data_IF_314291201535
#
_entry.id   IF_314291201535
#
_cell.length_a   1.000
_cell.length_b   1.000
_cell.length_c   1.000
_cell.angle_alpha   90.00
_cell.angle_beta   90.00
_cell.angle_gamma   90.00
#
_symmetry.space_group_name_H-M   'P 1'
#
loop_
_entity.id
_entity.type
_entity.pdbx_description
1 polymer ?
#
# COMPACT_ATOMS: atom_id res chain seq x y z
N UNK A 1 -6.47 -6.14 6.53
CA UNK A 1 -6.52 -7.46 5.60
C UNK A 1 -5.38 -8.21 4.80
N UNK A 2 -5.07 -9.41 4.44
CA UNK A 2 -4.30 -10.17 3.64
C UNK A 2 -4.62 -10.10 2.27
N UNK A 3 -3.45 -9.93 1.29
CA UNK A 3 -3.31 -10.10 -0.13
C UNK A 3 -2.67 -11.49 -0.20
N UNK A 4 -3.20 -12.23 -0.94
CA UNK A 4 -1.80 -13.56 -1.49
C UNK A 4 -2.77 -13.60 -2.97
N UNK A 5 -2.70 -12.34 -3.65
CA UNK A 5 -2.78 -12.46 -5.20
C UNK A 5 -2.09 -10.92 -5.80
N UNK A 6 -1.81 -10.70 -7.16
CA UNK A 6 -1.25 -10.02 -7.94
C UNK A 6 -2.43 -8.61 -7.74
N UNK A 7 -2.40 -7.83 -7.11
CA UNK A 7 -3.17 -6.69 -6.69
C UNK A 7 -2.22 -5.33 -7.69
N UNK A 8 -2.96 -4.29 -7.92
CA UNK A 8 -3.01 -2.83 -8.99
C UNK A 8 -3.89 -2.39 -8.77
N UNK A 9 -3.88 -1.34 -7.24
CA UNK A 9 -5.28 -0.83 -6.64
C UNK A 9 -4.62 0.87 -6.33
N UNK A 10 -5.75 1.35 -5.97
CA UNK A 10 -5.27 3.22 -6.10
C UNK A 10 -5.87 3.67 -7.16
N UNK A 11 -4.85 4.84 -7.37
CA UNK A 11 -4.99 6.08 -6.02
C UNK A 11 -6.15 5.94 -5.01
N UNK A 12 -5.60 5.68 -4.06
CA UNK A 12 -6.63 5.39 -2.50
C UNK A 12 -6.58 5.97 -1.11
N UNK A 13 -7.20 6.42 -0.66
CA UNK A 13 -7.28 7.13 0.76
C UNK A 13 -8.06 7.09 1.73
N UNK A 14 -7.61 7.47 2.76
CA UNK A 14 -8.43 6.94 3.97
C UNK A 14 -8.64 8.41 4.64
N UNK A 15 -9.74 9.21 4.57
CA UNK A 15 -9.65 10.84 5.40
C UNK A 15 -9.27 10.81 6.23
N UNK A 16 -8.56 10.12 7.64
CA UNK A 16 -8.15 9.89 9.15
C UNK A 16 -7.11 10.08 9.05
N UNK A 17 -6.75 11.03 10.25
CA UNK A 17 -5.79 10.76 11.15
C UNK A 17 -5.03 9.71 11.55
N UNK A 18 -4.89 8.63 10.87
CA UNK A 18 -4.19 7.76 11.35
C UNK A 18 -2.90 7.18 10.20
N UNK A 19 -2.90 5.88 10.58
CA UNK A 19 -1.79 5.65 9.68
C UNK A 19 -1.66 3.96 9.08
N UNK A 20 -1.75 3.92 7.67
CA UNK A 20 -1.72 1.98 7.37
C UNK A 20 -0.56 1.52 7.21
N UNK A 21 -0.14 0.55 7.63
CA UNK A 21 1.21 -0.48 7.54
C UNK A 21 1.00 -1.76 6.34
N UNK A 22 2.12 -1.78 6.03
CA UNK A 22 1.96 -2.88 5.14
C UNK A 22 3.39 -3.90 5.19
N UNK A 23 2.99 -4.99 5.88
CA UNK A 23 4.20 -5.70 6.18
C UNK A 23 4.37 -7.28 4.90
N UNK A 24 5.53 -7.15 4.29
CA UNK A 24 5.58 -8.47 3.43
C UNK A 24 5.87 -9.63 4.11
N UNK A 25 5.02 -11.02 3.33
CA UNK A 25 5.09 -12.25 3.94
C UNK A 25 6.41 -13.02 3.05
N UNK A 26 6.40 -12.22 1.72
CA UNK A 26 6.55 -13.09 0.54
C UNK A 26 7.04 -12.07 -0.52
N UNK A 27 7.69 -11.67 -1.72
CA UNK A 27 7.24 -11.32 -3.07
C UNK A 27 7.76 -9.50 -2.75
N UNK A 28 7.55 -8.72 -3.84
CA UNK A 28 7.94 -7.62 -3.74
C UNK A 28 6.48 -6.50 -3.74
N UNK A 29 6.99 -5.28 -3.27
CA UNK A 29 5.87 -4.31 -3.43
C UNK A 29 6.19 -3.49 -3.79
N UNK A 30 5.50 -2.37 -4.75
CA UNK A 30 5.28 -0.78 -4.85
C UNK A 30 4.27 -0.07 -3.85
N UNK A 31 5.10 1.02 -3.18
CA UNK A 31 3.49 1.57 -3.18
C UNK A 31 4.10 3.04 -3.33
N UNK A 32 3.27 3.91 -3.93
CA UNK A 32 3.38 5.18 -4.60
C UNK A 32 2.33 6.12 -3.62
N UNK A 33 3.54 7.26 -3.07
CA UNK A 33 2.25 8.25 -1.90
C UNK A 33 1.96 9.28 -2.96
N UNK A 34 0.75 9.79 -3.06
CA UNK A 34 0.64 11.28 -4.20
C UNK A 34 0.10 12.08 -3.17
N UNK A 35 1.38 12.72 -3.42
CA UNK A 35 1.20 14.21 -2.03
C UNK A 35 0.95 15.00 -2.80
N UNK A 36 0.64 15.43 -4.21
CA UNK A 36 0.54 16.51 -4.84
C UNK A 36 1.31 17.44 -4.73
N UNK A 37 1.08 18.81 -5.59
CA UNK A 37 1.43 19.84 -5.71
C UNK A 37 3.10 20.07 -5.25
N UNK A 38 3.98 20.67 -4.42
CA UNK A 38 5.38 20.95 -4.61
C UNK A 38 6.23 19.47 -4.08
N UNK A 39 5.19 18.60 -3.46
CA UNK A 39 6.26 17.63 -2.69
C UNK A 39 6.28 16.56 -4.01
N UNK A 40 4.91 16.20 -4.70
CA UNK A 40 4.93 14.97 -5.95
C UNK A 40 4.46 14.18 -5.41
N UNK A 41 5.14 13.39 -6.07
CA UNK A 41 5.08 11.36 -5.52
C UNK A 41 5.99 11.00 -5.34
N UNK A 42 5.62 9.76 -4.01
CA UNK A 42 6.77 9.12 -3.48
C UNK A 42 6.71 7.55 -3.54
N UNK A 43 7.84 7.07 -4.08
CA UNK A 43 7.74 5.40 -4.05
C UNK A 43 8.26 4.78 -3.26
N UNK A 44 7.99 4.02 -2.95
CA UNK A 44 8.57 3.15 -1.89
C UNK A 44 8.62 1.63 -2.83
N UNK A 45 9.76 1.09 -2.43
CA UNK A 45 9.99 -0.52 -2.24
C UNK A 45 9.67 -1.42 -1.36
N UNK A 46 8.79 -2.38 -1.00
CA UNK A 46 9.13 -3.01 0.24
C UNK A 46 8.89 -4.62 -0.36
N UNK A 47 9.52 -5.63 0.17
CA UNK A 47 10.22 -7.00 -0.33
C UNK A 47 10.50 -7.63 1.40
N UNK A 48 9.91 -8.69 0.60
CA UNK A 48 10.43 -9.97 1.69
C UNK A 48 10.80 -10.91 0.44
N UNK A 49 12.11 -11.79 0.26
CA UNK A 49 12.75 -12.70 -0.24
C UNK A 49 13.29 -13.85 0.69
N UNK A 50 13.06 -14.99 0.27
CA UNK A 50 13.26 -15.94 1.02
C UNK A 50 14.62 -16.43 0.82
N UNK A 51 15.66 -16.31 1.49
CA UNK A 51 17.04 -16.15 1.40
C UNK A 51 18.23 -15.01 1.05
N UNK A 52 17.58 -14.03 1.20
CA UNK A 52 17.99 -12.68 1.18
C UNK A 52 17.74 -11.87 2.09
N UNK A 53 18.99 -10.33 2.91
CA UNK A 53 18.59 -9.70 3.01
C UNK A 53 17.34 -9.17 2.29
N UNK A 54 16.12 -8.86 2.92
CA UNK A 54 15.51 -7.71 2.74
C UNK A 54 15.73 -6.18 3.58
N UNK A 55 16.01 -5.59 2.62
CA UNK A 55 16.03 -3.78 3.49
C UNK A 55 15.36 -3.21 3.97
N UNK A 56 13.78 -3.29 3.42
CA UNK A 56 12.53 -3.10 3.73
C UNK A 56 11.54 -4.12 3.75
N UNK A 57 11.21 -4.56 5.25
CA UNK A 57 9.69 -5.84 4.75
C UNK A 57 8.78 -5.28 5.25
N UNK A 58 8.46 -3.84 5.94
CA UNK A 58 7.80 -3.80 6.24
C UNK A 58 7.31 -1.81 5.95
N UNK A 59 6.37 -0.80 5.51
CA UNK A 59 6.12 0.25 5.72
C UNK A 59 5.23 1.07 6.27
N UNK A 60 5.04 1.91 7.13
CA UNK A 60 4.05 2.78 7.68
C UNK A 60 3.74 3.69 7.08
N UNK A 61 2.78 4.52 6.69
CA UNK A 61 2.07 5.39 5.77
C UNK A 61 1.23 6.58 6.38
N UNK A 62 1.08 7.59 6.54
CA UNK A 62 -0.36 8.05 6.41
C UNK A 62 -1.87 7.72 6.01
N UNK A 63 -2.50 7.35 6.26
CA UNK A 63 -3.68 6.96 5.56
C UNK A 63 -4.42 7.99 4.75
N UNK A 64 -3.74 9.30 4.87
CA UNK A 64 -5.28 10.57 4.59
C UNK A 64 -4.64 11.15 3.46
N UNK A 65 -2.99 9.67 2.86
CA UNK A 65 -2.42 10.28 1.44
C UNK A 65 -2.78 9.47 0.67
N UNK A 66 -3.22 9.72 -0.74
CA UNK A 66 -3.25 9.22 -1.84
C UNK A 66 -2.36 8.09 -2.04
N UNK A 67 -2.57 6.44 -2.62
CA UNK A 67 -2.08 5.73 -2.37
C UNK A 67 -2.20 4.76 -3.42
N UNK A 68 -1.08 4.06 -4.43
CA UNK A 68 -1.22 3.05 -5.41
C UNK A 68 -0.50 2.34 -5.03
N UNK A 69 -1.04 1.14 -4.45
CA UNK A 69 -0.37 -0.25 -4.28
C UNK A 69 -0.37 -1.26 -5.53
N UNK A 70 0.48 -2.09 -5.42
CA UNK A 70 1.70 -2.27 -7.03
C UNK A 70 2.16 -4.13 -6.51
N UNK A 71 1.88 -5.31 -6.25
CA UNK A 71 2.93 -6.07 -6.28
C UNK A 71 3.41 -6.08 -7.48
N UNK A 72 4.76 -6.44 -7.80
CA UNK A 72 5.94 -6.47 -8.29
C UNK A 72 6.67 -8.01 -8.88
N UNK A 73 5.94 -8.77 -8.05
CA UNK A 73 6.60 -10.21 -8.06
C UNK A 73 4.72 -11.10 -8.74
N UNK A 74 5.49 -11.82 -9.59
CA UNK A 74 4.36 -13.18 -10.25
C UNK A 74 3.39 -13.51 -8.75
N UNK A 75 4.04 -13.89 -7.47
CA UNK A 75 3.47 -14.10 -6.25
C UNK A 75 3.96 -13.02 -5.24
N UNK A 76 2.87 -12.39 -4.47
CA UNK A 76 3.28 -11.45 -3.62
C UNK A 76 2.32 -11.71 -2.27
N UNK A 77 2.99 -12.17 -0.97
CA UNK A 77 1.51 -12.34 0.33
C UNK A 77 1.78 -10.91 1.17
N UNK A 78 0.98 -10.42 1.18
CA UNK A 78 1.50 -9.55 2.35
C UNK A 78 0.34 -8.92 3.44
N UNK A 79 0.08 -8.26 3.94
CA UNK A 79 -0.84 -7.72 4.95
C UNK A 79 -1.08 -6.16 5.46
N UNK A 80 -1.59 -5.91 4.84
CA UNK A 80 -2.30 -4.40 5.21
C UNK A 80 -3.26 -4.41 6.71
N UNK A 81 -2.06 -3.48 7.73
CA UNK A 81 -3.11 -3.35 8.82
C UNK A 81 -2.98 -2.23 8.86
N UNK A 82 -4.50 -1.82 9.78
CA UNK A 82 -5.15 -0.11 9.59
C UNK A 82 -5.15 0.14 11.01
N UNK A 83 -5.37 1.29 11.35
CA UNK A 83 -5.87 1.59 12.82
C UNK A 83 -7.58 1.74 13.03
N UNK A 84 -8.24 1.55 14.06
CA UNK A 84 -9.57 1.46 14.33
C UNK A 84 -10.82 0.82 14.00
N UNK A 85 -11.79 0.94 13.36
CA UNK A 85 -12.89 0.01 12.79
C UNK A 85 -12.73 0.66 11.53
N UNK A 86 -12.77 -0.78 10.25
CA UNK A 86 -12.67 -0.40 9.26
C UNK A 86 -13.95 -0.59 8.29
N UNK A 87 -14.33 0.23 7.75
CA UNK A 87 -15.96 0.19 6.93
C UNK A 87 -15.24 0.45 5.51
N UNK A 88 -16.09 0.16 4.39
CA UNK A 88 -15.66 0.43 3.13
C UNK A 88 -16.23 1.49 2.47
N UNK A 89 -17.03 2.31 3.15
CA UNK A 89 -16.95 4.13 3.18
C UNK A 89 -16.27 4.62 3.77
N UNK A 90 -15.25 4.37 4.29
CA UNK A 90 -13.85 5.06 4.68
C UNK A 90 -12.58 5.16 3.51
N UNK A 91 -13.31 4.64 2.61
CA UNK A 91 -12.20 4.05 1.23
C UNK A 91 -12.72 5.87 0.04
N UNK A 92 -12.30 6.05 -0.05
CA UNK A 92 -11.52 7.18 -0.93
C UNK A 92 -11.33 7.12 -2.13
N UNK A 93 -11.30 7.01 -3.10
CA UNK A 93 -11.04 6.58 -4.59
C UNK A 93 -10.67 7.78 -5.36
N UNK A 94 -9.58 8.26 -6.31
CA UNK A 94 -9.29 9.05 -7.01
C UNK A 94 -10.02 8.99 -8.21
N UNK A 95 -9.90 10.27 -8.80
CA UNK A 95 -11.19 10.10 -10.04
C UNK A 95 -10.68 9.37 -11.41
N UNK A 96 -11.04 8.32 -12.32
CA UNK A 96 -10.37 7.43 -13.10
C UNK A 96 -9.36 6.29 -12.25
N UNK A 97 -9.98 5.64 -10.83
CA UNK A 97 -9.10 4.35 -10.30
C UNK A 97 -9.38 3.22 -11.00
N UNK A 98 -8.60 2.64 -11.31
CA UNK A 98 -8.40 0.85 -11.25
C UNK A 98 -8.90 0.44 -10.59
N UNK A 99 -9.99 -0.32 -10.23
CA UNK A 99 -10.28 -1.66 -8.41
C UNK A 99 -10.17 -2.31 -9.22
N UNK A 100 -9.33 -2.93 -8.29
CA UNK A 100 -8.94 -4.10 -8.32
C UNK A 100 -9.13 -5.03 -6.99
#
# INVERSE_FOLDING_TARGET
>A
MIHAEQISTGPLRQDRDSSVSYHMIRGALEITLHHGGVIGDKTYQVEYLHGEPSVVSSLRVPARVFRTIRTLTDSAVFIEVQSGPFSDSDTEWAEGTVRR
#
